data_IF_516562698993
#
_entry.id   IF_516562698993
#
_cell.length_a   1.000
_cell.length_b   1.000
_cell.length_c   1.000
_cell.angle_alpha   90.00
_cell.angle_beta   90.00
_cell.angle_gamma   90.00
#
_symmetry.space_group_name_H-M   'P 1'
#
loop_
_entity.id
_entity.type
_entity.pdbx_description
1 polymer ?
#
# COMPACT_ATOMS: atom_id res chain seq x y z
N UNK A 1 13.49 -27.91 15.91
CA UNK A 1 14.65 -28.45 17.19
C UNK A 1 16.13 -27.57 16.29
N UNK A 2 16.47 -27.19 16.90
CA UNK A 2 17.96 -27.02 16.45
C UNK A 2 19.10 -27.94 15.77
N UNK A 3 19.33 -27.55 14.48
CA UNK A 3 20.00 -27.93 13.66
C UNK A 3 22.08 -27.75 14.06
N UNK A 4 22.23 -28.84 14.52
CA UNK A 4 23.80 -28.60 14.93
C UNK A 4 25.03 -28.69 14.16
N UNK A 5 25.54 -27.09 14.21
CA UNK A 5 26.65 -27.60 13.02
C UNK A 5 28.08 -28.76 13.49
N UNK A 6 27.47 -29.61 11.52
CA UNK A 6 28.28 -30.54 11.75
C UNK A 6 29.85 -30.53 12.19
N UNK A 7 30.81 -29.93 11.69
CA UNK A 7 31.73 -29.10 11.96
C UNK A 7 32.40 -29.38 13.65
N UNK A 8 31.54 -29.18 14.66
CA UNK A 8 31.38 -29.36 15.48
C UNK A 8 31.41 -30.59 16.65
N UNK A 9 30.24 -31.43 15.81
CA UNK A 9 30.40 -33.02 15.80
C UNK A 9 31.40 -33.44 15.25
N UNK A 10 32.24 -33.09 15.07
CA UNK A 10 33.66 -33.91 14.26
C UNK A 10 34.30 -33.64 15.01
N UNK A 11 34.66 -32.24 15.88
CA UNK A 11 35.48 -32.22 16.83
C UNK A 11 35.23 -32.59 18.46
N UNK A 12 34.16 -33.02 18.55
CA UNK A 12 33.72 -32.92 19.79
C UNK A 12 33.96 -34.98 20.14
N UNK A 13 34.09 -35.41 18.58
CA UNK A 13 34.43 -37.22 18.54
C UNK A 13 36.05 -36.85 18.52
N UNK A 14 36.43 -36.46 17.46
CA UNK A 14 38.06 -36.28 17.94
C UNK A 14 37.85 -36.17 19.53
N UNK A 15 37.77 -35.01 19.94
CA UNK A 15 38.17 -34.89 21.64
C UNK A 15 38.42 -36.14 22.40
N UNK A 16 36.96 -36.86 22.09
CA UNK A 16 35.97 -37.94 22.80
C UNK A 16 37.03 -39.16 22.37
N UNK A 17 37.67 -39.14 21.30
CA UNK A 17 39.09 -40.60 20.68
C UNK A 17 40.16 -40.43 21.09
N UNK A 18 40.52 -39.13 21.27
CA UNK A 18 41.96 -38.51 22.01
C UNK A 18 41.85 -38.97 23.40
N UNK A 19 40.40 -38.85 24.02
CA UNK A 19 40.62 -39.14 25.82
C UNK A 19 40.64 -40.69 26.10
N UNK A 20 39.73 -41.44 24.92
CA UNK A 20 39.78 -42.80 25.18
C UNK A 20 41.29 -43.58 24.44
N UNK A 21 41.93 -43.04 23.53
CA UNK A 21 43.39 -43.28 23.35
C UNK A 21 44.51 -43.10 24.39
N UNK A 22 44.36 -41.87 24.75
CA UNK A 22 45.35 -41.40 25.81
C UNK A 22 45.68 -41.93 26.88
N UNK A 23 44.29 -41.80 27.77
CA UNK A 23 43.64 -42.17 28.95
C UNK A 23 44.20 -40.64 29.77
N UNK A 24 44.18 -39.87 29.15
CA UNK A 24 45.00 -38.68 30.10
C UNK A 24 44.06 -38.00 30.85
N UNK A 25 43.65 -37.74 32.12
CA UNK A 25 42.69 -36.64 32.89
C UNK A 25 42.36 -35.11 32.33
N UNK A 26 43.28 -34.92 31.50
CA UNK A 26 43.37 -33.64 30.71
C UNK A 26 42.78 -33.22 30.04
N UNK A 27 42.76 -34.42 28.78
CA UNK A 27 41.73 -34.86 27.24
C UNK A 27 40.23 -35.27 28.23
N UNK A 28 40.08 -35.80 29.21
CA UNK A 28 39.18 -36.03 29.82
C UNK A 28 38.11 -34.58 30.28
N UNK A 29 39.18 -33.91 31.51
CA UNK A 29 38.46 -32.31 31.64
C UNK A 29 38.69 -31.25 30.55
N UNK A 30 39.10 -30.96 29.61
CA UNK A 30 38.53 -30.73 27.92
C UNK A 30 37.46 -31.12 27.51
N UNK A 31 37.44 -32.59 27.32
CA UNK A 31 36.08 -32.95 26.77
C UNK A 31 34.85 -32.68 27.62
N UNK A 32 34.45 -33.07 28.93
CA UNK A 32 33.69 -32.42 30.02
C UNK A 32 33.38 -30.89 29.80
N UNK A 33 34.53 -30.20 29.85
CA UNK A 33 34.63 -28.74 30.13
C UNK A 33 33.42 -28.22 28.25
N UNK A 34 33.82 -28.32 27.45
CA UNK A 34 33.28 -28.48 26.09
C UNK A 34 32.11 -28.55 26.08
N UNK A 35 31.31 -29.86 26.81
CA UNK A 35 30.17 -29.99 26.50
C UNK A 35 29.57 -29.58 27.68
N UNK A 36 30.25 -29.00 28.69
CA UNK A 36 29.22 -28.64 29.67
C UNK A 36 29.40 -26.92 29.23
N UNK A 37 29.74 -26.30 28.67
CA UNK A 37 29.44 -25.03 27.80
C UNK A 37 28.56 -24.92 26.96
N UNK A 38 28.80 -26.21 25.82
CA UNK A 38 27.43 -26.39 24.87
C UNK A 38 26.24 -26.38 25.66
N UNK A 39 26.09 -27.23 26.97
CA UNK A 39 24.73 -27.41 27.58
C UNK A 39 24.31 -26.00 28.20
N UNK A 40 25.18 -25.41 28.79
CA UNK A 40 24.85 -23.82 29.41
C UNK A 40 24.68 -22.71 28.26
N UNK A 41 25.28 -22.68 26.66
CA UNK A 41 24.86 -22.27 25.79
C UNK A 41 23.90 -22.11 25.11
N UNK A 42 23.37 -23.31 25.41
CA UNK A 42 21.76 -24.18 24.53
C UNK A 42 20.40 -23.43 25.31
N UNK A 43 21.38 -23.40 26.91
CA UNK A 43 20.30 -23.34 28.04
C UNK A 43 20.24 -21.68 27.42
N UNK A 44 21.16 -20.80 27.72
CA UNK A 44 20.94 -19.30 27.26
C UNK A 44 20.21 -19.15 26.38
N UNK A 45 20.52 -19.62 24.73
CA UNK A 45 19.94 -19.29 23.66
C UNK A 45 18.09 -19.64 23.99
N UNK A 46 17.89 -20.73 24.65
CA UNK A 46 16.56 -20.92 24.80
C UNK A 46 15.94 -19.68 25.86
N UNK A 47 16.54 -19.68 27.12
CA UNK A 47 15.74 -18.50 27.74
C UNK A 47 15.53 -17.32 26.84
N UNK A 48 16.40 -16.36 26.64
CA UNK A 48 16.75 -15.52 25.11
C UNK A 48 15.18 -15.66 24.12
N UNK A 49 15.26 -16.36 23.47
CA UNK A 49 14.53 -16.73 22.29
C UNK A 49 12.71 -16.97 23.33
N UNK A 50 13.04 -16.88 24.50
CA UNK A 50 11.58 -16.94 25.07
C UNK A 50 11.15 -15.64 25.96
N UNK A 51 12.29 -15.08 26.13
CA UNK A 51 12.32 -14.04 26.72
C UNK A 51 12.17 -12.53 26.37
N UNK A 52 12.64 -12.61 24.68
CA UNK A 52 12.35 -11.70 23.54
C UNK A 52 10.68 -11.49 23.01
N UNK A 53 10.28 -10.14 22.96
CA UNK A 53 9.08 -9.85 22.63
C UNK A 53 9.76 -8.85 21.33
N UNK A 54 9.08 -9.33 20.61
CA UNK A 54 9.19 -8.05 19.33
C UNK A 54 7.79 -7.48 18.75
N UNK A 55 7.82 -6.60 18.20
CA UNK A 55 6.41 -4.89 17.58
C UNK A 55 7.51 -4.74 16.76
N UNK A 56 6.58 -4.85 15.46
CA UNK A 56 6.97 -3.69 14.11
C UNK A 56 5.79 -2.88 14.08
N UNK A 57 6.57 -1.53 13.90
CA UNK A 57 5.76 -0.63 14.15
C UNK A 57 5.63 0.53 12.56
N UNK A 58 5.22 1.71 11.91
CA UNK A 58 5.48 2.13 10.61
C UNK A 58 5.27 2.80 11.73
N UNK A 59 6.19 4.40 10.75
CA UNK A 59 6.04 5.72 11.05
C UNK A 59 4.88 6.29 10.67
N UNK A 60 4.71 5.86 9.26
CA UNK A 60 3.83 6.70 8.55
C UNK A 60 3.01 5.50 8.16
N UNK A 61 1.57 6.06 8.18
CA UNK A 61 0.36 4.98 7.97
C UNK A 61 0.27 4.69 6.31
N UNK A 62 0.25 6.34 5.44
CA UNK A 62 0.26 6.59 3.98
C UNK A 62 1.37 7.18 3.65
N UNK A 63 2.00 6.31 2.83
CA UNK A 63 3.40 6.92 1.97
C UNK A 63 2.95 7.47 0.61
N UNK A 64 3.21 8.38 -0.04
CA UNK A 64 3.23 8.40 -1.78
C UNK A 64 3.99 7.12 -2.36
N UNK A 65 3.73 6.95 -3.20
CA UNK A 65 4.63 5.93 -4.76
C UNK A 65 5.74 6.86 -4.63
N UNK A 66 6.95 5.60 -4.95
CA UNK A 66 8.47 6.26 -5.54
C UNK A 66 9.08 6.56 -4.19
N UNK A 67 8.32 6.84 -3.20
CA UNK A 67 9.19 7.47 -2.02
C UNK A 67 9.45 6.01 -0.93
N UNK A 68 10.43 6.17 0.20
CA UNK A 68 10.92 5.11 1.04
C UNK A 68 9.77 5.44 2.20
N UNK A 69 9.36 4.23 2.78
CA UNK A 69 8.90 3.96 3.55
C UNK A 69 9.66 3.30 5.01
N UNK A 70 9.60 4.44 6.40
CA UNK A 70 10.49 3.55 7.45
C UNK A 70 9.96 2.60 8.55
N UNK A 71 9.91 1.77 8.76
CA UNK A 71 9.07 0.86 9.65
C UNK A 71 10.63 0.41 10.86
N UNK A 72 10.04 0.36 11.88
CA UNK A 72 10.70 0.42 13.06
C UNK A 72 10.60 -1.02 13.80
N UNK A 73 11.54 -2.11 14.38
CA UNK A 73 11.49 -3.33 14.87
C UNK A 73 12.02 -2.69 16.24
N UNK A 74 10.92 -2.68 17.35
CA UNK A 74 11.25 -3.04 18.93
C UNK A 74 11.62 -4.17 19.04
N UNK A 75 12.68 -4.40 19.76
CA UNK A 75 12.89 -5.37 20.18
C UNK A 75 13.14 -5.39 22.05
N UNK A 76 11.73 -6.15 22.96
CA UNK A 76 12.02 -5.85 24.47
C UNK A 76 12.49 -7.34 25.02
N UNK A 77 14.00 -7.34 25.70
CA UNK A 77 14.20 -8.28 25.99
C UNK A 77 14.34 -8.11 27.46
N UNK A 78 13.21 -8.96 27.87
CA UNK A 78 13.02 -9.95 29.50
C UNK A 78 13.95 -10.07 30.19
N UNK A 79 15.29 -10.71 29.94
CA UNK A 79 16.54 -11.21 30.44
C UNK A 79 17.55 -10.83 30.62
N UNK A 80 18.27 -11.69 31.52
CA UNK A 80 19.68 -11.20 31.95
C UNK A 80 20.78 -11.27 30.49
N UNK A 81 20.72 -12.03 29.82
CA UNK A 81 21.48 -12.38 29.05
C UNK A 81 21.09 -11.52 27.43
N UNK A 82 22.44 -10.95 27.01
CA UNK A 82 22.45 -10.19 25.71
C UNK A 82 22.53 -10.69 24.78
N UNK A 83 21.86 -10.67 22.72
CA UNK A 83 21.76 -11.46 22.37
C UNK A 83 22.37 -10.27 20.58
N UNK A 84 23.30 -10.46 20.27
CA UNK A 84 23.87 -10.39 18.98
C UNK A 84 23.82 -10.85 17.46
N UNK A 85 23.28 -12.03 17.72
CA UNK A 85 23.28 -13.51 16.91
C UNK A 85 21.78 -13.26 16.81
N UNK A 86 20.86 -12.60 17.05
CA UNK A 86 19.01 -12.64 17.05
C UNK A 86 18.97 -12.13 15.31
N UNK A 87 18.35 -12.57 15.15
CA UNK A 87 17.64 -12.86 13.33
C UNK A 87 16.46 -12.77 13.28
N UNK A 88 15.36 -11.34 12.34
CA UNK A 88 14.10 -11.71 12.64
C UNK A 88 14.01 -12.13 11.11
N UNK A 89 12.64 -13.13 10.76
CA UNK A 89 12.17 -13.05 9.48
C UNK A 89 11.17 -12.38 8.86
N UNK A 90 11.22 -11.35 8.01
CA UNK A 90 10.06 -10.58 7.69
C UNK A 90 9.75 -10.58 5.99
N UNK A 91 8.81 -10.67 6.16
CA UNK A 91 7.89 -10.54 4.57
C UNK A 91 7.28 -9.36 4.50
N UNK A 92 7.58 -8.69 2.99
CA UNK A 92 6.78 -7.73 2.91
C UNK A 92 5.90 -8.13 1.72
N UNK A 93 4.58 -7.86 1.57
CA UNK A 93 3.63 -8.47 0.91
C UNK A 93 3.36 -7.10 0.35
N UNK A 94 2.92 -6.82 -0.81
CA UNK A 94 1.96 -5.99 -1.70
C UNK A 94 0.82 -6.78 -2.15
N UNK A 95 -0.45 -7.19 -1.36
CA UNK A 95 -1.13 -8.08 -2.27
C UNK A 95 -1.72 -7.34 -3.10
N UNK A 96 -1.93 -6.31 -3.42
CA UNK A 96 -2.14 -5.36 -4.86
C UNK A 96 -1.82 -6.02 -6.14
N UNK A 97 -0.74 -6.35 -5.74
CA UNK A 97 0.56 -6.28 -7.03
C UNK A 97 1.15 -8.45 -6.87
N UNK A 98 0.68 -8.83 -5.42
CA UNK A 98 0.68 -10.32 -5.46
C UNK A 98 2.39 -10.34 -5.23
N UNK A 99 2.94 -9.24 -4.94
CA UNK A 99 4.60 -8.87 -4.27
C UNK A 99 4.88 -9.30 -3.43
N UNK A 100 5.67 -10.18 -2.84
CA UNK A 100 6.59 -10.90 -1.83
C UNK A 100 7.97 -10.97 -1.80
N UNK A 101 8.29 -10.15 -0.97
CA UNK A 101 9.75 -10.12 -0.50
C UNK A 101 10.18 -10.71 0.40
N UNK A 102 11.05 -11.40 1.18
CA UNK A 102 11.48 -11.73 1.90
C UNK A 102 12.66 -11.52 2.83
N UNK A 103 12.78 -10.72 3.91
CA UNK A 103 14.24 -10.27 4.16
C UNK A 103 14.94 -10.95 5.65
N UNK A 104 15.84 -11.02 6.28
CA UNK A 104 15.95 -11.68 7.64
C UNK A 104 17.35 -10.16 8.20
N UNK A 105 16.95 -9.58 9.50
CA UNK A 105 17.40 -8.45 9.70
C UNK A 105 18.11 -8.94 11.31
N UNK A 106 18.94 -8.31 11.40
CA UNK A 106 20.06 -8.63 12.58
C UNK A 106 19.15 -8.20 13.30
N UNK A 107 19.12 -8.25 14.75
CA UNK A 107 18.58 -7.39 15.90
C UNK A 107 19.46 -7.56 17.19
N UNK A 108 19.68 -6.31 17.81
CA UNK A 108 20.78 -6.95 18.83
C UNK A 108 19.45 -7.14 20.33
N UNK A 109 19.71 -7.24 21.01
CA UNK A 109 18.51 -7.75 22.16
C UNK A 109 19.83 -7.19 23.70
N UNK A 110 19.82 -6.10 24.17
CA UNK A 110 19.80 -5.69 25.50
C UNK A 110 19.54 -6.37 26.22
N UNK A 111 20.66 -6.22 27.82
CA UNK A 111 20.12 -6.81 28.73
C UNK A 111 18.79 -5.88 29.26
N UNK A 112 18.07 -7.01 29.52
CA UNK A 112 16.74 -6.07 30.64
C UNK A 112 16.21 -4.91 29.55
N UNK A 113 16.06 -4.97 28.73
CA UNK A 113 16.88 -3.37 27.44
C UNK A 113 15.57 -3.33 26.45
N UNK A 114 15.40 -2.47 25.68
CA UNK A 114 14.35 -2.31 25.04
C UNK A 114 15.58 -1.51 23.84
N UNK A 115 15.45 -2.43 22.43
CA UNK A 115 16.22 -1.97 21.23
C UNK A 115 15.51 -1.37 20.25
N UNK A 116 15.68 -0.60 19.20
CA UNK A 116 14.97 -0.19 18.14
C UNK A 116 15.95 -0.16 16.76
N UNK A 117 15.10 -0.76 15.63
CA UNK A 117 16.65 -0.66 14.46
C UNK A 117 15.09 -0.26 14.00
N UNK A 118 15.34 0.65 12.68
CA UNK A 118 14.76 1.27 11.67
C UNK A 118 15.21 0.28 10.69
N UNK A 119 14.77 0.05 9.43
CA UNK A 119 15.08 -0.19 8.00
C UNK A 119 13.85 0.39 7.32
N UNK A 120 14.20 0.45 5.97
CA UNK A 120 13.33 0.93 4.90
C UNK A 120 12.32 0.16 4.18
N UNK A 121 11.39 0.14 3.57
CA UNK A 121 10.86 -0.47 2.26
C UNK A 121 10.84 0.65 1.14
N UNK A 122 10.94 0.20 0.39
CA UNK A 122 10.55 0.81 -1.54
C UNK A 122 9.37 0.50 -1.66
N UNK A 123 8.57 1.89 -1.76
CA UNK A 123 7.30 1.85 -1.97
C UNK A 123 6.81 2.27 -4.03
N UNK A 124 7.50 1.14 -4.46
CA UNK A 124 7.62 1.60 -5.84
C UNK A 124 5.65 1.12 -6.59
N UNK A 125 5.25 0.67 -6.33
CA UNK A 125 3.56 0.53 -6.74
C UNK A 125 2.96 0.98 -5.63
N UNK A 126 1.72 1.21 -5.87
CA UNK A 126 0.68 1.43 -5.01
C UNK A 126 -0.06 0.26 -4.46
N UNK A 127 -0.65 0.35 -3.57
CA UNK A 127 -1.26 -0.89 -2.31
C UNK A 127 -1.25 -0.65 -1.24
N UNK A 128 -1.67 -1.92 -0.87
CA UNK A 128 -1.70 -2.15 0.90
C UNK A 128 -0.32 -2.90 1.22
N UNK A 129 1.34 -2.52 1.87
CA UNK A 129 2.02 -3.28 1.83
C UNK A 129 2.18 -3.65 3.19
N UNK A 130 1.98 -4.85 3.55
CA UNK A 130 1.98 -5.35 4.57
C UNK A 130 3.44 -5.86 5.03
N UNK A 131 3.95 -5.61 6.24
CA UNK A 131 4.87 -6.06 6.51
C UNK A 131 4.94 -6.92 8.31
N UNK A 132 5.09 -8.42 7.86
CA UNK A 132 4.52 -9.15 8.78
C UNK A 132 6.41 -10.01 9.93
N UNK A 133 6.38 -9.99 10.51
CA UNK A 133 7.17 -10.81 11.49
C UNK A 133 6.78 -12.01 11.32
N UNK A 134 7.71 -13.04 10.62
CA UNK A 134 7.20 -14.39 10.92
C UNK A 134 7.60 -15.20 11.78
N UNK A 135 8.91 -15.06 11.77
CA UNK A 135 9.93 -15.75 12.53
C UNK A 135 11.17 -15.02 13.47
N UNK A 136 11.20 -15.18 14.44
CA UNK A 136 12.44 -15.14 15.60
C UNK A 136 13.63 -16.36 15.00
N UNK A 137 14.88 -16.15 14.97
CA UNK A 137 15.91 -16.70 15.13
C UNK A 137 16.98 -16.32 15.60
N UNK A 138 17.49 -17.12 16.71
CA UNK A 138 18.49 -16.98 17.52
C UNK A 138 19.54 -17.98 17.50
N UNK A 139 20.87 -18.00 17.32
CA UNK A 139 22.52 -18.38 17.35
C UNK A 139 22.42 -18.41 19.10
N UNK A 140 22.87 -19.58 19.25
CA UNK A 140 23.30 -19.85 20.48
C UNK A 140 24.61 -18.89 20.34
N UNK A 141 25.48 -18.56 21.61
CA UNK A 141 27.05 -17.99 22.02
C UNK A 141 27.79 -18.84 21.11
N UNK A 142 27.91 -19.95 20.93
CA UNK A 142 28.86 -20.32 20.22
C UNK A 142 28.50 -20.59 18.61
N UNK A 143 27.94 -20.53 17.87
CA UNK A 143 26.97 -20.17 17.04
C UNK A 143 26.66 -21.80 16.22
N UNK A 144 26.63 -22.57 17.26
CA UNK A 144 26.74 -24.08 16.65
C UNK A 144 25.00 -24.74 16.54
N UNK A 145 23.79 -24.10 17.42
CA UNK A 145 22.90 -24.62 17.62
C UNK A 145 21.48 -23.29 16.94
N UNK A 146 20.93 -23.18 16.35
CA UNK A 146 19.81 -22.34 15.88
C UNK A 146 18.59 -22.87 16.17
N UNK A 147 18.07 -21.52 17.17
CA UNK A 147 16.37 -22.57 17.39
C UNK A 147 15.62 -21.40 16.76
N UNK A 148 14.27 -21.57 16.79
CA UNK A 148 13.23 -20.72 15.84
C UNK A 148 12.07 -20.74 16.39
N UNK A 149 11.09 -19.60 16.57
CA UNK A 149 10.14 -19.55 16.83
C UNK A 149 9.37 -18.58 16.58
N UNK A 150 8.09 -19.27 16.31
CA UNK A 150 7.17 -18.62 14.96
C UNK A 150 6.30 -17.32 15.79
N UNK A 151 6.31 -16.13 15.11
CA UNK A 151 6.17 -15.02 15.36
C UNK A 151 4.63 -14.35 14.74
N UNK A 152 3.83 -13.66 15.40
CA UNK A 152 2.80 -13.16 14.14
C UNK A 152 2.62 -11.32 14.77
N UNK A 153 3.22 -10.43 14.09
CA UNK A 153 3.18 -9.03 13.96
C UNK A 153 3.40 -8.65 12.84
N UNK A 154 2.27 -7.60 12.28
CA UNK A 154 2.08 -7.22 11.33
C UNK A 154 1.83 -6.01 11.62
N UNK A 155 2.39 -5.26 10.80
CA UNK A 155 2.45 -3.49 10.15
C UNK A 155 1.94 -3.52 9.11
N UNK A 156 0.90 -2.55 8.43
CA UNK A 156 0.78 -2.01 7.15
C UNK A 156 1.32 -0.41 6.83
N UNK A 157 1.44 -0.19 5.60
CA UNK A 157 1.46 0.53 5.11
C UNK A 157 0.61 0.79 3.30
N UNK A 158 -0.15 1.99 3.57
CA UNK A 158 -0.69 2.28 1.89
C UNK A 158 0.17 3.06 1.46
N UNK A 159 0.37 2.98 0.23
CA UNK A 159 0.98 3.72 -0.60
C UNK A 159 -0.49 4.23 -1.56
N UNK A 160 -0.19 5.73 -1.63
CA UNK A 160 -1.16 6.12 -1.90
C UNK A 160 -0.49 6.53 -3.73
N UNK A 161 -1.09 6.96 -4.41
CA UNK A 161 -0.74 7.19 -5.82
C UNK A 161 -0.24 8.51 -6.17
N UNK A 162 0.72 8.73 -6.88
CA UNK A 162 1.36 9.71 -7.13
C UNK A 162 0.01 11.17 -7.77
N UNK A 163 0.00 12.09 -7.25
CA UNK A 163 -1.05 12.89 -7.51
C UNK A 163 0.01 13.88 -9.44
N UNK A 164 -0.80 13.18 -10.21
CA UNK A 164 0.07 13.36 -11.19
C UNK A 164 -0.78 14.81 -11.85
N UNK A 165 -0.63 15.86 -12.70
CA UNK A 165 -1.25 16.64 -12.91
C UNK A 165 -1.86 16.43 -13.74
N UNK A 166 -2.85 15.37 -14.21
CA UNK A 166 -3.71 14.70 -15.09
C UNK A 166 -4.98 16.21 -15.41
N UNK A 167 -4.80 16.73 -16.38
CA UNK A 167 -5.70 17.55 -16.51
C UNK A 167 -6.47 16.75 -17.57
N UNK A 168 -7.92 15.98 -17.85
CA UNK A 168 -9.03 16.50 -18.45
C UNK A 168 -9.85 17.28 -19.28
N UNK A 169 -9.26 17.73 -20.19
CA UNK A 169 -9.95 18.94 -20.99
C UNK A 169 -11.51 18.46 -20.50
N UNK A 170 -12.16 18.29 -19.26
CA UNK A 170 -13.79 17.70 -19.14
C UNK A 170 -14.49 19.01 -19.73
N UNK A 171 -14.31 20.15 -20.34
CA UNK A 171 -15.48 20.78 -21.44
C UNK A 171 -15.16 20.04 -22.89
N UNK A 172 -14.76 19.35 -23.37
CA UNK A 172 -14.46 18.36 -24.30
C UNK A 172 -15.54 17.32 -24.27
N UNK A 173 -15.72 16.68 -23.16
CA UNK A 173 -16.36 15.64 -22.76
C UNK A 173 -17.83 15.63 -23.29
N UNK A 174 -18.52 17.19 -22.86
CA UNK A 174 -19.93 17.17 -22.75
C UNK A 174 -20.43 18.50 -24.13
N UNK A 175 -19.98 18.43 -25.06
CA UNK A 175 -20.32 19.56 -25.89
C UNK A 175 -20.76 18.48 -27.31
N UNK A 176 -20.91 17.51 -27.80
CA UNK A 176 -21.14 17.16 -28.97
C UNK A 176 -22.38 16.35 -28.79
N UNK A 177 -23.35 17.35 -28.83
CA UNK A 177 -24.82 16.92 -29.43
C UNK A 177 -25.38 18.65 -29.33
N UNK A 178 -26.11 18.65 -30.31
CA UNK A 178 -27.19 20.14 -30.60
C UNK A 178 -28.33 20.06 -29.56
N UNK A 179 -28.53 19.24 -28.29
CA UNK A 179 -28.80 19.18 -27.61
C UNK A 179 -28.09 19.13 -26.11
N UNK A 180 -26.88 19.41 -26.22
CA UNK A 180 -26.05 19.03 -25.03
C UNK A 180 -25.16 20.57 -24.47
N UNK A 181 -25.50 21.33 -25.49
CA UNK A 181 -25.47 23.03 -24.79
C UNK A 181 -26.17 23.59 -24.47
N UNK A 182 -27.08 22.80 -23.72
CA UNK A 182 -28.27 23.26 -22.51
C UNK A 182 -27.84 22.58 -21.70
N UNK A 183 -27.25 21.18 -21.60
CA UNK A 183 -26.87 20.40 -20.41
C UNK A 183 -25.04 21.03 -19.94
N UNK A 184 -24.51 21.48 -21.12
CA UNK A 184 -22.90 21.91 -20.44
C UNK A 184 -23.50 22.97 -19.99
N UNK A 185 -24.55 23.78 -20.44
CA UNK A 185 -24.73 24.76 -19.60
C UNK A 185 -25.34 24.16 -18.30
N UNK A 186 -25.26 23.04 -17.95
CA UNK A 186 -25.84 22.26 -16.77
C UNK A 186 -24.26 21.85 -15.63
N UNK A 187 -23.38 21.66 -16.67
CA UNK A 187 -22.01 22.18 -15.72
C UNK A 187 -21.27 23.19 -15.54
N UNK A 188 -21.96 23.90 -16.55
CA UNK A 188 -21.52 25.43 -16.52
C UNK A 188 -22.90 26.37 -15.64
N UNK A 189 -23.84 25.51 -15.64
CA UNK A 189 -25.41 25.87 -14.75
C UNK A 189 -25.40 25.34 -13.53
N UNK A 190 -23.90 25.38 -12.77
CA UNK A 190 -23.88 26.30 -11.92
C UNK A 190 -24.33 27.51 -12.07
N UNK A 191 -25.29 28.08 -11.90
CA UNK A 191 -25.82 29.22 -12.06
C UNK A 191 -25.49 30.20 -11.13
N UNK A 192 -23.75 30.97 -12.10
CA UNK A 192 -23.32 31.60 -10.99
C UNK A 192 -24.30 32.37 -9.67
N UNK A 193 -24.79 32.08 -8.94
CA UNK A 193 -25.80 33.14 -7.43
C UNK A 193 -25.07 33.88 -7.23
N UNK A 194 -23.85 34.29 -7.22
CA UNK A 194 -23.27 35.24 -6.67
C UNK A 194 -21.95 35.79 -6.51
N UNK A 195 -21.20 36.65 -6.20
CA UNK A 195 -19.84 36.88 -5.77
C UNK A 195 -19.70 37.45 -5.08
N UNK A 196 -18.87 36.76 -3.59
CA UNK A 196 -19.09 37.07 -2.17
C UNK A 196 -17.41 37.58 -2.10
N UNK A 197 -17.06 37.97 -0.96
CA UNK A 197 -15.74 38.24 -0.55
C UNK A 197 -14.87 36.65 -0.09
N UNK A 198 -13.87 37.03 -0.55
CA UNK A 198 -12.75 35.41 0.07
C UNK A 198 -13.17 35.21 1.98
N UNK A 199 -13.86 34.01 2.05
CA UNK A 199 -13.01 33.68 2.96
C UNK A 199 -12.17 32.54 3.51
N UNK A 200 -11.34 32.40 4.96
CA UNK A 200 -10.50 31.59 4.70
C UNK A 200 -11.02 29.91 4.76
N UNK A 201 -10.37 29.48 3.41
CA UNK A 201 -10.56 27.74 3.32
C UNK A 201 -11.30 27.90 1.72
N UNK A 202 -11.78 29.06 1.14
CA UNK A 202 -11.99 28.89 -0.11
C UNK A 202 -11.24 28.98 -1.19
N UNK A 203 -11.58 27.91 -2.33
CA UNK A 203 -9.96 27.53 -3.05
C UNK A 203 -9.72 28.57 -4.23
N UNK A 204 -8.53 29.31 -4.28
CA UNK A 204 -8.18 29.81 -5.04
C UNK A 204 -8.30 30.09 -6.77
N UNK A 205 -8.92 28.77 -7.32
CA UNK A 205 -9.58 28.30 -8.57
C UNK A 205 -10.56 29.16 -8.78
N UNK A 206 -11.48 29.57 -7.45
CA UNK A 206 -12.55 30.60 -7.57
C UNK A 206 -12.69 31.53 -7.97
N UNK A 207 -11.43 32.26 -7.07
CA UNK A 207 -10.97 33.82 -7.31
C UNK A 207 -11.58 34.14 -8.56
N UNK A 208 -12.99 35.30 -8.66
CA UNK A 208 -13.13 36.12 -9.93
C UNK A 208 -11.89 37.14 -9.84
N UNK A 209 -10.96 36.54 -10.27
CA UNK A 209 -9.67 38.22 -10.29
C UNK A 209 -10.07 39.41 -11.38
N UNK A 210 -11.08 39.08 -11.99
CA UNK A 210 -11.08 40.78 -12.76
C UNK A 210 -11.82 41.54 -11.45
N UNK A 211 -12.80 40.66 -10.94
CA UNK A 211 -13.90 41.57 -9.67
C UNK A 211 -12.83 42.09 -8.54
N UNK A 212 -11.91 41.38 -8.42
CA UNK A 212 -11.22 41.44 -7.39
C UNK A 212 -10.07 42.54 -7.37
N UNK A 213 -9.46 42.79 -8.90
CA UNK A 213 -8.32 43.51 -8.79
C UNK A 213 -9.20 44.50 -9.14
N UNK A 214 -10.66 44.89 -9.05
CA UNK A 214 -11.47 46.08 -9.04
C UNK A 214 -11.96 46.61 -8.09
N UNK A 215 -12.11 45.81 -7.54
CA UNK A 215 -12.29 46.49 -5.67
C UNK A 215 -11.58 46.12 -4.33
N UNK A 216 -10.36 45.99 -4.96
CA UNK A 216 -8.91 45.84 -4.09
C UNK A 216 -9.82 44.73 -2.65
N UNK A 217 -10.15 43.87 -3.01
CA UNK A 217 -10.80 42.65 -2.13
C UNK A 217 -11.00 40.96 -3.26
N UNK A 218 -10.38 40.36 -2.26
CA UNK A 218 -10.68 39.01 -2.72
C UNK A 218 -12.11 38.63 -3.23
N UNK A 219 -12.59 38.62 -4.18
CA UNK A 219 -13.69 38.13 -4.64
C UNK A 219 -14.21 36.91 -5.23
N UNK A 220 -14.60 35.60 -4.61
CA UNK A 220 -15.19 34.44 -4.77
C UNK A 220 -16.54 34.45 -5.94
N UNK A 221 -16.79 33.39 -6.67
CA UNK A 221 -17.70 33.21 -7.79
C UNK A 221 -18.50 32.14 -6.31
N UNK A 222 -19.50 32.72 -6.48
CA UNK A 222 -20.79 31.45 -5.49
C UNK A 222 -21.49 30.70 -7.00
N UNK A 223 -21.65 29.41 -6.64
CA UNK A 223 -22.41 28.62 -7.31
C UNK A 223 -23.55 28.06 -7.30
N UNK A 224 -25.23 28.79 -7.64
CA UNK A 224 -25.49 27.94 -6.98
C UNK A 224 -25.56 26.24 -7.26
N UNK A 225 -25.84 25.00 -6.46
CA UNK A 225 -26.21 23.84 -6.50
C UNK A 225 -27.19 23.38 -7.61
N UNK A 226 -27.38 23.74 -8.72
CA UNK A 226 -28.03 22.90 -9.26
C UNK A 226 -28.03 21.05 -9.22
N UNK A 227 -29.32 20.73 -8.86
CA UNK A 227 -29.48 18.90 -8.61
C UNK A 227 -28.26 18.23 -8.87
N UNK A 228 -28.08 17.43 -8.10
CA UNK A 228 -26.27 16.39 -7.74
C UNK A 228 -26.64 15.44 -9.13
N UNK A 229 -25.40 16.24 -9.80
CA UNK A 229 -25.30 15.63 -10.80
C UNK A 229 -23.60 14.55 -10.22
N UNK A 230 -24.08 13.38 -10.09
CA UNK A 230 -22.83 12.41 -9.67
C UNK A 230 -22.57 11.96 -10.76
N UNK A 231 -21.24 12.29 -11.21
CA UNK A 231 -20.23 11.54 -12.22
C UNK A 231 -19.50 10.37 -11.90
N UNK A 232 -20.43 9.44 -12.69
CA UNK A 232 -19.45 7.94 -12.59
C UNK A 232 -18.77 7.50 -13.33
N UNK A 233 -18.07 6.71 -12.87
CA UNK A 233 -16.58 6.77 -13.47
C UNK A 233 -16.67 5.25 -13.04
N UNK A 234 -16.03 4.22 -14.23
CA UNK A 234 -15.68 3.32 -14.43
C UNK A 234 -14.49 2.84 -14.42
N UNK A 235 -13.84 2.20 -13.59
CA UNK A 235 -12.59 1.82 -14.00
C UNK A 235 -12.33 0.02 -13.63
N UNK A 236 -11.32 0.01 -15.17
CA UNK A 236 -11.26 -0.96 -15.26
C UNK A 236 -9.53 -1.43 -14.40
N UNK A 237 -10.00 -2.68 -13.51
CA UNK A 237 -8.60 -2.48 -12.93
C UNK A 237 -8.01 -4.26 -13.03
N UNK A 238 -6.91 -4.53 -13.70
CA UNK A 238 -6.75 -5.66 -14.38
C UNK A 238 -5.28 -6.31 -14.14
N UNK A 239 -4.57 -6.93 -13.63
CA UNK A 239 -3.24 -7.46 -13.02
C UNK A 239 -2.45 -7.87 -14.26
N UNK A 240 -2.65 -7.70 -15.31
CA UNK A 240 -2.06 -8.15 -16.41
C UNK A 240 -0.61 -7.73 -16.75
N UNK A 241 -0.52 -6.23 -16.36
CA UNK A 241 0.21 -5.81 -16.00
C UNK A 241 0.36 -4.60 -15.05
N UNK A 242 1.36 -4.42 -14.60
CA UNK A 242 1.80 -3.87 -12.81
C UNK A 242 2.12 -2.53 -13.49
N UNK A 243 2.69 -2.01 -14.13
CA UNK A 243 2.82 -0.48 -14.63
C UNK A 243 1.79 -0.08 -14.92
N UNK A 244 0.44 -1.00 -15.79
CA UNK A 244 -0.77 -0.16 -16.49
C UNK A 244 -1.61 -0.28 -15.41
N UNK A 245 -1.93 -1.16 -14.53
CA UNK A 245 -2.55 -1.09 -13.08
C UNK A 245 -2.07 -0.29 -12.54
N UNK A 246 -0.80 0.40 -12.27
CA UNK A 246 -0.38 1.22 -11.16
C UNK A 246 -1.01 2.64 -11.85
N UNK A 247 -0.44 3.14 -13.35
CA UNK A 247 -0.53 4.21 -13.67
C UNK A 247 -2.35 4.31 -14.08
N UNK A 248 -3.44 3.34 -14.24
CA UNK A 248 -4.64 3.25 -13.83
C UNK A 248 -5.24 4.03 -12.85
N UNK A 249 -4.91 3.13 -11.66
CA UNK A 249 -4.74 3.98 -10.37
C UNK A 249 -4.61 5.52 -10.29
N UNK A 250 -3.22 5.78 -10.74
CA UNK A 250 -2.69 6.84 -10.40
C UNK A 250 -4.11 8.08 -11.38
N UNK A 251 -4.29 7.98 -12.41
CA UNK A 251 -5.23 8.39 -13.39
C UNK A 251 -6.61 8.56 -12.24
N UNK A 252 -7.08 7.77 -11.92
CA UNK A 252 -8.30 7.12 -10.79
C UNK A 252 -8.02 8.45 -10.22
N UNK A 253 -7.37 8.35 -9.09
CA UNK A 253 -6.49 8.96 -8.17
C UNK A 253 -7.04 10.66 -8.51
N UNK A 254 -6.32 11.26 -9.63
CA UNK A 254 -5.75 12.64 -9.87
C UNK A 254 -7.08 13.11 -10.24
N UNK A 255 -7.72 12.35 -11.05
CA UNK A 255 -9.21 12.77 -11.91
C UNK A 255 -10.24 13.06 -10.81
N UNK A 256 -10.58 11.97 -10.19
CA UNK A 256 -11.25 12.07 -8.77
C UNK A 256 -11.11 13.31 -8.16
N UNK A 257 -10.02 13.22 -7.74
CA UNK A 257 -9.21 15.07 -6.60
C UNK A 257 -9.40 15.97 -8.08
N UNK A 258 -9.29 16.08 -8.91
CA UNK A 258 -9.51 17.56 -9.51
C UNK A 258 -11.17 17.75 -10.02
N UNK A 259 -11.76 16.41 -9.94
CA UNK A 259 -13.39 16.32 -10.40
C UNK A 259 -14.02 16.84 -8.60
N UNK A 260 -13.25 16.31 -7.41
CA UNK A 260 -14.09 17.27 -6.31
C UNK A 260 -13.34 18.78 -5.79
N UNK A 261 -12.07 18.93 -6.15
CA UNK A 261 -11.92 20.25 -5.83
C UNK A 261 -12.29 21.43 -7.30
N UNK A 262 -13.17 20.80 -8.58
CA UNK A 262 -13.74 22.12 -9.04
C UNK A 262 -15.21 22.15 -9.24
N UNK A 263 -15.55 20.78 -9.36
CA UNK A 263 -17.35 20.51 -9.28
C UNK A 263 -17.97 20.92 -7.92
N UNK A 264 -17.29 20.19 -7.06
CA UNK A 264 -17.88 19.97 -5.60
C UNK A 264 -19.09 19.44 -5.52
N UNK A 265 -19.22 18.12 -6.41
CA UNK A 265 -20.27 17.32 -6.50
C UNK A 265 -19.74 15.87 -6.11
N UNK A 266 -20.38 14.96 -5.83
CA UNK A 266 -20.19 13.77 -5.62
C UNK A 266 -19.55 12.75 -6.67
N UNK A 267 -18.72 12.13 -6.71
CA UNK A 267 -18.46 11.33 -7.36
C UNK A 267 -18.57 9.96 -7.46
N UNK A 268 -19.27 8.68 -8.35
CA UNK A 268 -19.38 7.44 -7.72
C UNK A 268 -18.50 6.80 -8.74
N UNK A 269 -17.47 6.03 -8.09
CA UNK A 269 -16.50 5.42 -8.63
C UNK A 269 -16.67 3.47 -8.91
N UNK A 270 -16.71 3.38 -9.91
CA UNK A 270 -17.07 1.41 -10.32
C UNK A 270 -16.09 0.67 -10.85
N UNK A 271 -16.08 -0.29 -9.87
CA UNK A 271 -14.71 -1.31 -10.41
C UNK A 271 -15.47 -2.58 -10.10
N UNK A 272 -15.12 -4.32 -10.75
CA UNK A 272 -15.11 -5.19 -11.07
C UNK A 272 -14.64 -5.52 -9.47
N UNK A 273 -15.28 -6.80 -9.07
CA UNK A 273 -14.83 -7.68 -7.78
C UNK A 273 -14.75 -9.14 -8.48
N UNK A 274 -13.72 -9.73 -8.49
CA UNK A 274 -13.37 -11.36 -8.87
C UNK A 274 -14.27 -12.02 -8.03
N UNK A 275 -14.47 -11.83 -6.70
CA UNK A 275 -14.52 -12.64 -5.33
C UNK A 275 -16.45 -12.50 -5.44
N UNK A 276 -17.13 -11.58 -5.71
CA UNK A 276 -18.47 -11.54 -5.70
C UNK A 276 -19.26 -11.49 -7.07
N UNK A 277 -17.82 -11.70 -8.50
CA UNK A 277 -18.43 -11.94 -10.00
C UNK A 277 -18.95 -10.85 -9.79
N UNK A 278 -19.04 -9.47 -9.75
CA UNK A 278 -19.81 -8.19 -9.88
C UNK A 278 -19.33 -7.17 -9.85
N UNK A 279 -19.87 -5.78 -10.40
CA UNK A 279 -19.08 -4.54 -9.57
C UNK A 279 -19.30 -4.44 -8.66
N UNK A 280 -18.79 -3.70 -7.98
CA UNK A 280 -18.56 -2.49 -6.56
C UNK A 280 -18.60 -1.13 -6.91
N UNK A 281 -19.99 -0.24 -5.91
CA UNK A 281 -19.37 1.11 -6.53
C UNK A 281 -18.89 1.80 -4.82
N UNK A 282 -18.27 2.94 -5.04
CA UNK A 282 -18.52 3.99 -3.58
C UNK A 282 -18.53 4.96 -4.06
N UNK A 283 -18.82 5.92 -3.04
CA UNK A 283 -19.67 7.00 -3.60
C UNK A 283 -18.27 8.57 -2.82
N UNK A 284 -17.85 9.12 -3.34
CA UNK A 284 -16.76 10.04 -2.63
C UNK A 284 -17.89 11.21 -2.56
N UNK A 285 -17.59 11.82 -1.69
CA UNK A 285 -18.41 13.32 -1.91
C UNK A 285 -17.07 14.08 -1.09
N UNK A 286 -16.01 13.83 -0.75
CA UNK A 286 -14.98 14.82 -0.02
C UNK A 286 -13.15 14.53 -0.33
N UNK A 287 -12.12 14.99 -0.64
CA UNK A 287 -10.68 14.61 -0.45
C UNK A 287 -10.38 14.01 0.41
N UNK A 288 -10.84 13.58 1.60
CA UNK A 288 -10.71 12.93 2.77
C UNK A 288 -11.26 11.23 2.38
N UNK A 289 -12.26 11.69 1.56
CA UNK A 289 -12.59 9.95 1.27
C UNK A 289 -12.03 9.04 0.45
N UNK A 290 -11.02 9.75 -0.57
CA UNK A 290 -10.16 8.84 -1.23
C UNK A 290 -8.92 7.89 -0.74
N UNK A 291 -8.98 8.29 0.41
CA UNK A 291 -8.16 7.33 1.55
C UNK A 291 -8.62 6.03 1.81
N UNK A 292 -10.45 6.16 1.81
CA UNK A 292 -10.74 5.40 2.33
C UNK A 292 -11.27 4.30 0.94
N UNK A 293 -11.64 4.98 -0.42
CA UNK A 293 -11.51 4.29 -1.49
C UNK A 293 -10.57 3.71 -1.94
N UNK A 294 -9.43 3.91 -1.65
CA UNK A 294 -7.88 3.26 -2.21
C UNK A 294 -7.73 2.01 -1.09
N UNK A 295 -8.09 2.38 0.40
CA UNK A 295 -7.95 0.84 1.48
C UNK A 295 -8.72 -0.15 0.87
N UNK A 296 -9.96 0.01 0.05
CA UNK A 296 -11.60 -0.77 -0.46
C UNK A 296 -10.95 -1.16 -1.86
N UNK A 297 -10.17 -0.39 -2.67
CA UNK A 297 -9.49 -0.84 -3.67
C UNK A 297 -8.65 -1.81 -3.67
N UNK A 298 -7.51 -1.66 -2.72
CA UNK A 298 -6.32 -2.40 -2.37
C UNK A 298 -6.99 -3.84 -1.81
N UNK A 299 -7.92 -3.93 -1.80
CA UNK A 299 -8.43 -5.42 -0.73
C UNK A 299 -9.36 -5.91 -1.80
N UNK A 300 -9.55 -5.44 -3.24
CA UNK A 300 -10.37 -6.48 -4.01
C UNK A 300 -9.71 -7.26 -4.61
N UNK A 301 -10.38 -8.30 -5.22
CA UNK A 301 -9.74 -9.45 -6.33
C UNK A 301 -9.78 -8.69 -7.52
N UNK A 302 -9.04 -8.67 -8.42
CA UNK A 302 -9.42 -8.22 -10.19
C UNK A 302 -9.26 -9.69 -10.55
N UNK A 303 -9.72 -8.92 -12.02
CA UNK A 303 -10.15 -9.57 -12.81
C UNK A 303 -8.92 -9.68 -13.61
N UNK A 304 -8.71 -10.81 -14.14
CA UNK A 304 -7.65 -11.21 -15.76
C UNK A 304 -7.85 -10.15 -16.71
N UNK A 305 -9.29 -10.31 -17.12
CA UNK A 305 -9.87 -10.15 -17.91
C UNK A 305 -10.21 -8.37 -18.81
N UNK A 306 -9.64 -7.50 -19.42
CA UNK A 306 -10.36 -6.30 -19.37
C UNK A 306 -11.69 -5.92 -19.73
N UNK A 307 -12.33 -5.39 -19.43
CA UNK A 307 -13.77 -4.63 -19.96
C UNK A 307 -14.65 -5.47 -18.82
N UNK A 308 -14.05 -6.07 -17.66
CA UNK A 308 -15.46 -6.72 -16.86
C UNK A 308 -16.42 -5.78 -15.50
N UNK A 309 -15.92 -4.91 -15.70
CA UNK A 309 -16.37 -3.75 -15.13
C UNK A 309 -17.36 -3.50 -16.19
N UNK A 310 -17.17 -2.80 -17.54
CA UNK A 310 -18.06 -2.85 -18.41
C UNK A 310 -19.38 -3.77 -18.56
N UNK A 311 -19.03 -4.36 -18.76
CA UNK A 311 -19.92 -5.88 -18.91
C UNK A 311 -20.90 -5.94 -17.91
N UNK A 312 -20.21 -6.25 -16.66
CA UNK A 312 -21.21 -6.58 -15.17
C UNK A 312 -22.14 -4.85 -15.00
N UNK A 313 -21.40 -3.54 -15.18
CA UNK A 313 -22.64 -2.75 -14.86
C UNK A 313 -23.45 -2.80 -16.41
N UNK A 314 -23.24 -2.90 -16.93
CA UNK A 314 -24.32 -2.66 -18.58
C UNK A 314 -25.40 -4.09 -18.45
N UNK A 315 -25.05 -5.01 -17.62
CA UNK A 315 -26.11 -5.98 -17.75
C UNK A 315 -26.76 -5.75 -16.36
N UNK A 316 -26.92 -4.96 -15.53
CA UNK A 316 -27.48 -4.83 -14.63
C UNK A 316 -28.51 -3.47 -14.81
N UNK A 317 -27.60 -2.74 -15.31
CA UNK A 317 -28.65 -1.01 -16.32
C UNK A 317 -28.97 -1.46 -17.38
N UNK A 318 -29.85 -2.11 -17.05
CA UNK A 318 -30.40 -2.22 -18.66
C UNK A 318 -31.56 -0.76 -18.77
N UNK A 319 -31.87 0.23 -18.29
CA UNK A 319 -32.05 1.26 -18.32
C UNK A 319 -31.15 2.23 -18.59
N UNK A 320 -30.34 2.17 -19.70
CA UNK A 320 -29.56 3.91 -20.46
C UNK A 320 -30.06 5.00 -19.57
N UNK A 321 -29.57 5.53 -18.70
CA UNK A 321 -29.76 7.09 -18.16
C UNK A 321 -28.82 7.70 -19.40
N UNK A 322 -29.38 8.64 -20.24
CA UNK A 322 -28.28 9.03 -20.92
C UNK A 322 -26.83 9.58 -21.03
N UNK A 323 -26.49 9.53 -19.30
CA UNK A 323 -25.70 10.47 -18.85
C UNK A 323 -24.41 9.94 -19.23
N UNK A 324 -24.01 10.81 -19.68
CA UNK A 324 -22.32 9.99 -20.20
C UNK A 324 -21.43 9.41 -18.67
N UNK A 325 -20.65 8.26 -18.84
CA UNK A 325 -19.90 7.83 -18.36
C UNK A 325 -18.13 8.39 -18.32
N UNK A 326 -17.44 7.99 -17.38
CA UNK A 326 -15.93 8.05 -17.77
C UNK A 326 -15.71 6.36 -17.41
N UNK A 327 -14.65 6.26 -18.46
CA UNK A 327 -14.52 5.01 -18.58
C UNK A 327 -13.16 5.18 -18.48
N UNK A 328 -12.37 4.44 -17.60
CA UNK A 328 -10.67 4.44 -17.41
C UNK A 328 -10.20 2.47 -17.41
N UNK A 329 -9.49 2.63 -18.96
CA UNK A 329 -9.18 1.27 -19.02
C UNK A 329 -7.86 1.23 -19.60
N UNK A 330 -7.17 0.46 -20.16
CA UNK A 330 -6.12 -0.03 -20.95
C UNK A 330 -6.24 0.34 -22.29
N UNK A 331 -5.14 1.13 -23.08
CA UNK A 331 -5.42 0.93 -24.80
C UNK A 331 -5.69 -0.17 -25.54
N UNK A 332 -5.53 -1.56 -25.00
CA UNK A 332 -5.46 -2.63 -25.57
C UNK A 332 -7.01 -3.02 -25.75
N UNK A 333 -8.33 -2.18 -24.72
CA UNK A 333 -9.58 -2.34 -24.46
C UNK A 333 -10.31 -2.49 -26.07
N UNK A 334 -11.26 -2.85 -26.26
CA UNK A 334 -11.93 -2.62 -27.77
C UNK A 334 -13.25 -2.45 -27.22
N UNK A 335 -13.70 -1.86 -26.04
CA UNK A 335 -14.79 -1.27 -25.87
C UNK A 335 -15.19 0.32 -26.57
N UNK A 336 -16.64 0.47 -27.18
CA UNK A 336 -16.65 1.63 -27.92
C UNK A 336 -16.92 2.71 -27.10
N UNK A 337 -16.50 3.73 -27.36
CA UNK A 337 -16.27 4.91 -26.62
C UNK A 337 -15.72 6.13 -27.42
N UNK A 338 -16.04 7.36 -26.59
CA UNK A 338 -14.76 8.36 -27.53
C UNK A 338 -14.01 8.46 -26.57
N UNK A 339 -12.50 8.69 -27.11
CA UNK A 339 -11.24 8.97 -26.15
C UNK A 339 -11.21 10.09 -26.04
N UNK A 340 -11.28 10.80 -24.60
CA UNK A 340 -11.13 11.43 -24.06
C UNK A 340 -9.73 12.05 -23.41
N UNK A 341 -8.71 11.53 -23.51
CA UNK A 341 -7.42 11.29 -23.13
C UNK A 341 -6.42 10.18 -23.21
N UNK A 342 -5.29 10.39 -22.68
CA UNK A 342 -4.23 9.00 -22.83
C UNK A 342 -3.25 9.60 -22.01
N UNK A 343 -3.07 8.30 -21.32
CA UNK A 343 -1.99 8.10 -20.16
C UNK A 343 -1.03 7.38 -20.46
N UNK A 344 0.22 8.04 -20.95
CA UNK A 344 1.67 7.04 -20.95
C UNK A 344 1.69 6.16 -21.98
N UNK A 345 0.53 6.51 -23.02
CA UNK A 345 0.24 5.71 -24.22
C UNK A 345 -0.42 4.14 -23.63
N UNK A 346 -0.65 4.01 -22.26
CA UNK A 346 -1.10 2.84 -21.57
C UNK A 346 -2.17 2.45 -21.15
N UNK A 347 -2.62 3.50 -20.51
CA UNK A 347 -4.35 3.93 -20.13
C UNK A 347 -4.89 4.93 -21.21
N UNK A 348 -6.42 4.81 -21.35
CA UNK A 348 -7.20 5.56 -21.93
C UNK A 348 -8.41 5.95 -21.42
N UNK A 349 -9.10 6.97 -21.41
CA UNK A 349 -10.07 7.71 -20.86
C UNK A 349 -10.84 7.93 -21.75
N UNK A 350 -12.20 7.02 -21.72
CA UNK A 350 -13.12 7.09 -22.66
C UNK A 350 -14.08 7.80 -21.96
N UNK A 351 -15.57 8.34 -22.89
CA UNK A 351 -17.18 8.71 -22.72
C UNK A 351 -17.57 7.36 -23.28
N UNK A 352 -18.36 7.21 -22.44
CA UNK A 352 -19.54 6.06 -22.80
C UNK A 352 -21.04 6.42 -22.08
#
# INVERSE_FOLDING_TARGET
MGKLNKSYIIWMVILALLYLIFKNTLFGAIFFSVVVMLIISIIIAKVIINGVNIKVDVEKKYVERGSKACFSIHTLNKTIFPSNKLYIKININNEFFDEHEECCINIPASIRGEDIICSDVKCDYVGNVNIEAVQLIIMDYLGLVRFKKNISNVASIIVMPMDINYTVPIENTFTESDEGEKKLNSLDSTEMKGIREYTEGDTLRRIHWKLSSKYDELMVKEFEMSAEVNTEILVDLVRDNYEILNDTVEVMYSLIKNMLEIISSGVTVNWYDKSKEDYIYYDINSVDDLGKLLEYIYNTQFSETLGMVYYSYYLKNDNMSEDKKIYITSKEDKQEGQIIGVYNDKVVLKCI
#
